data_IF_097830828954
#
_entry.id   IF_097830828954
#
_cell.length_a   1.000
_cell.length_b   1.000
_cell.length_c   1.000
_cell.angle_alpha   90.00
_cell.angle_beta   90.00
_cell.angle_gamma   90.00
#
_symmetry.space_group_name_H-M   'P 1'
#
loop_
_entity.id
_entity.type
_entity.pdbx_description
1 polymer ?
#
# COMPACT_ATOMS: atom_id res chain seq x y z
N UNK A 1 -29.37 -4.20 -0.19
CA UNK A 1 -28.02 -3.67 -1.40
C UNK A 1 -27.06 -4.13 -0.62
N UNK A 2 -26.01 -5.10 -1.40
CA UNK A 2 -24.89 -5.15 -0.75
C UNK A 2 -23.93 -4.65 -0.94
N UNK A 3 -22.94 -3.72 -0.42
CA UNK A 3 -21.75 -2.72 -0.37
C UNK A 3 -20.99 -3.64 -0.74
N UNK A 4 -20.99 -4.11 -1.72
CA UNK A 4 -19.38 -4.78 -2.21
C UNK A 4 -18.58 -3.77 -2.22
N UNK A 5 -17.48 -3.71 -1.22
CA UNK A 5 -16.65 -2.81 -0.46
C UNK A 5 -15.69 -3.11 -1.39
N UNK A 6 -15.54 -2.01 -2.83
CA UNK A 6 -14.53 -2.20 -3.61
C UNK A 6 -13.22 -1.95 -3.05
N UNK A 7 -12.34 -2.98 -2.77
CA UNK A 7 -11.21 -3.04 -2.08
C UNK A 7 -10.36 -2.15 -2.74
N UNK A 8 -10.10 -1.06 -2.63
CA UNK A 8 -9.14 0.03 -3.51
C UNK A 8 -7.69 0.21 -2.64
N UNK A 9 -6.86 -0.14 -3.80
CA UNK A 9 -5.53 0.09 -3.24
C UNK A 9 -4.96 1.39 -2.13
N UNK A 10 -6.12 2.50 -2.28
CA UNK A 10 -5.84 3.48 -1.13
C UNK A 10 -6.51 2.97 0.23
N UNK A 11 -7.66 2.46 -0.03
CA UNK A 11 -8.27 1.77 1.55
C UNK A 11 -7.26 0.82 2.34
N UNK A 12 -6.23 -0.10 1.22
CA UNK A 12 -5.49 -0.97 1.75
C UNK A 12 -4.31 0.27 1.98
N UNK A 13 -3.81 0.84 1.56
CA UNK A 13 -2.76 1.83 1.94
C UNK A 13 -3.11 2.61 3.38
N UNK A 14 -3.75 3.15 3.43
CA UNK A 14 -4.28 3.33 4.91
C UNK A 14 -4.77 2.63 5.79
N UNK A 15 -5.12 1.13 5.67
CA UNK A 15 -5.18 0.24 6.78
C UNK A 15 -3.45 -0.05 7.26
N UNK A 16 -2.78 -0.28 6.19
CA UNK A 16 -1.52 -0.81 6.14
C UNK A 16 -1.01 0.43 7.34
N UNK A 17 -1.17 1.86 6.80
CA UNK A 17 -0.61 2.72 7.61
C UNK A 17 -0.99 2.93 8.99
N UNK A 18 -2.31 2.95 8.97
CA UNK A 18 -2.60 2.43 10.42
C UNK A 18 -2.19 1.36 11.54
N UNK A 19 -1.98 -0.06 10.63
CA UNK A 19 -1.88 -0.54 11.68
C UNK A 19 -0.12 -1.07 11.76
N UNK A 20 0.55 -0.21 11.07
CA UNK A 20 1.74 0.05 10.97
C UNK A 20 2.22 1.19 11.64
N UNK A 21 1.47 2.29 12.45
CA UNK A 21 1.70 3.42 13.82
C UNK A 21 2.65 3.12 14.85
N UNK A 22 2.81 1.89 15.22
CA UNK A 22 3.74 1.07 16.17
C UNK A 22 5.71 1.36 15.64
N UNK A 23 5.80 1.61 14.12
CA UNK A 23 7.06 1.58 13.60
C UNK A 23 6.91 2.41 12.75
N UNK A 24 6.08 3.44 12.23
CA UNK A 24 6.22 4.44 11.45
C UNK A 24 6.46 5.50 11.95
N UNK A 25 7.51 6.40 11.50
CA UNK A 25 7.71 7.74 12.38
C UNK A 25 7.67 8.62 11.40
N UNK A 26 7.16 10.29 12.03
CA UNK A 26 6.84 11.40 11.33
C UNK A 26 8.14 11.47 10.07
N UNK A 27 9.42 10.91 10.02
CA UNK A 27 10.18 10.77 9.14
C UNK A 27 9.52 10.02 8.00
N UNK A 28 8.87 9.58 7.94
CA UNK A 28 8.03 8.50 6.93
C UNK A 28 6.95 9.54 5.74
N UNK A 29 6.67 10.36 6.72
CA UNK A 29 5.33 11.26 6.15
C UNK A 29 5.45 11.20 4.57
N UNK A 30 6.63 11.78 3.98
CA UNK A 30 6.83 12.25 3.02
C UNK A 30 6.65 10.82 2.44
N UNK A 31 7.31 9.76 2.69
CA UNK A 31 7.17 7.82 1.53
C UNK A 31 5.43 8.25 2.01
N UNK A 32 4.77 8.21 2.94
CA UNK A 32 3.16 7.50 3.05
C UNK A 32 1.92 8.54 2.21
N UNK A 33 2.81 9.71 1.94
CA UNK A 33 2.11 10.75 0.76
C UNK A 33 1.98 10.03 -0.29
N UNK A 34 3.40 9.59 -0.64
CA UNK A 34 3.84 8.68 -2.25
C UNK A 34 2.75 7.93 -2.44
N UNK A 35 3.08 7.55 -1.29
CA UNK A 35 2.25 5.89 -1.50
C UNK A 35 0.80 6.07 -1.59
N UNK A 36 -0.08 6.97 -1.19
CA UNK A 36 -1.35 7.52 -0.68
C UNK A 36 -1.59 8.06 -2.52
N UNK A 37 -0.85 9.24 -2.97
CA UNK A 37 -0.94 9.51 -4.23
C UNK A 37 -1.02 8.79 -5.27
N UNK A 38 0.22 7.43 -5.03
CA UNK A 38 0.32 6.60 -6.12
C UNK A 38 -0.98 5.64 -6.08
N UNK A 39 -1.48 5.49 -5.04
CA UNK A 39 -2.41 4.50 -4.85
C UNK A 39 -3.90 5.17 -5.54
N UNK A 40 -3.98 6.60 -4.85
CA UNK A 40 -5.37 7.34 -5.72
C UNK A 40 -5.41 7.40 -7.20
N UNK A 41 -4.08 6.99 -7.81
CA UNK A 41 -3.90 7.10 -9.18
C UNK A 41 -4.30 5.77 -9.85
N UNK A 42 -3.98 4.83 -9.08
CA UNK A 42 -3.64 3.38 -9.41
C UNK A 42 -5.93 3.14 -9.44
N UNK A 43 -5.99 3.24 -8.51
CA UNK A 43 -7.53 3.23 -8.42
C UNK A 43 -8.31 3.91 -9.46
N UNK A 44 -7.81 5.21 -9.77
CA UNK A 44 -8.44 5.78 -11.05
C UNK A 44 -7.96 5.06 -12.48
N UNK A 45 -7.10 4.74 -12.40
CA UNK A 45 -6.39 4.65 -13.63
C UNK A 45 -5.46 3.72 -13.81
N UNK A 46 -5.34 2.31 -13.63
CA UNK A 46 -4.66 1.36 -12.76
C UNK A 46 -3.18 1.38 -14.20
N UNK A 47 -2.59 1.32 -13.94
CA UNK A 47 -1.04 1.29 -15.46
C UNK A 47 0.10 0.46 -14.71
N UNK A 48 0.40 -0.52 -14.97
CA UNK A 48 1.92 -1.36 -15.04
C UNK A 48 3.38 -0.39 -14.25
N UNK A 49 3.28 0.76 -14.89
CA UNK A 49 4.26 2.00 -14.51
C UNK A 49 3.73 2.05 -12.84
N UNK A 50 2.59 2.60 -12.97
CA UNK A 50 2.37 3.25 -11.56
C UNK A 50 2.46 1.69 -10.10
N UNK A 51 1.71 0.63 -10.63
CA UNK A 51 2.02 -0.38 -10.06
C UNK A 51 3.52 -0.51 -9.66
N UNK A 52 4.04 -0.88 -10.55
CA UNK A 52 5.57 -0.78 -10.34
C UNK A 52 6.42 0.55 -9.41
N UNK A 53 5.90 1.04 -9.32
CA UNK A 53 6.02 2.26 -8.65
C UNK A 53 5.60 2.57 -7.22
N UNK A 54 4.79 1.99 -7.60
CA UNK A 54 4.08 1.93 -5.91
C UNK A 54 4.65 0.79 -5.08
N UNK A 55 4.94 -0.71 -5.59
CA UNK A 55 5.54 -1.53 -5.13
C UNK A 55 6.74 -1.02 -5.15
N UNK A 56 7.89 -0.58 -5.38
CA UNK A 56 9.29 -0.28 -5.28
C UNK A 56 8.95 0.25 -4.14
N UNK A 57 8.38 1.80 -4.12
CA UNK A 57 7.71 2.44 -2.73
C UNK A 57 7.47 1.94 -1.40
N UNK A 58 6.51 1.06 -1.45
CA UNK A 58 6.01 -0.02 -0.70
C UNK A 58 7.28 -0.73 -0.17
N UNK A 59 7.74 -1.66 -0.63
CA UNK A 59 9.16 -2.46 -0.24
C UNK A 59 10.19 -1.66 0.20
N UNK A 60 10.39 -0.53 -0.08
CA UNK A 60 11.31 0.86 0.85
C UNK A 60 10.83 1.36 1.87
N UNK A 61 9.59 0.94 1.91
CA UNK A 61 8.84 1.39 3.39
C UNK A 61 9.10 0.78 4.57
N UNK A 62 8.62 -0.61 3.76
CA UNK A 62 8.46 -2.20 4.62
C UNK A 62 10.08 -2.69 4.90
N UNK A 63 10.62 -2.13 3.90
CA UNK A 63 12.35 -2.59 4.73
C UNK A 63 12.72 -2.13 5.67
N UNK A 64 12.04 -0.72 5.99
CA UNK A 64 12.63 -0.02 7.46
C UNK A 64 11.58 -0.29 8.42
N UNK A 65 10.47 -1.05 8.52
CA UNK A 65 10.03 -1.55 9.17
C UNK A 65 10.69 -2.91 9.99
N UNK A 66 10.89 -2.60 11.72
CA UNK A 66 11.69 -3.28 12.27
C UNK A 66 10.90 -4.89 11.87
N UNK A 67 11.67 -6.07 11.46
CA UNK A 67 11.18 -7.06 11.14
C UNK A 67 10.36 -7.80 12.07
N UNK A 68 9.12 -7.57 12.00
CA UNK A 68 7.82 -8.37 12.53
C UNK A 68 7.05 -9.11 11.51
N UNK A 69 8.06 -10.57 11.13
CA UNK A 69 7.60 -11.17 10.28
C UNK A 69 6.66 -11.29 9.33
N UNK A 70 6.79 -12.20 8.30
CA UNK A 70 6.11 -12.25 6.50
C UNK A 70 4.50 -12.75 7.41
N UNK A 71 3.92 -11.82 7.76
CA UNK A 71 2.32 -11.93 7.36
C UNK A 71 2.26 -11.35 5.88
N UNK A 72 1.54 -12.28 5.40
CA UNK A 72 0.33 -12.29 3.88
C UNK A 72 -0.07 -10.59 4.46
N UNK A 73 0.49 -9.31 3.87
CA UNK A 73 -0.15 -8.19 4.51
C UNK A 73 -1.31 -8.26 3.33
N UNK A 74 -2.71 -7.94 3.31
CA UNK A 74 -3.63 -8.22 2.55
C UNK A 74 -3.49 -7.50 1.29
N UNK A 75 -2.93 -6.01 1.90
CA UNK A 75 -1.81 -5.09 0.71
C UNK A 75 -1.53 -6.34 -0.14
N UNK A 76 -0.52 -6.97 0.10
CA UNK A 76 0.77 -7.86 -0.71
C UNK A 76 -0.16 -8.80 -1.88
N UNK A 77 -1.22 -9.71 -0.85
CA UNK A 77 -2.07 -10.23 -1.71
C UNK A 77 -2.48 -9.40 -2.49
N UNK A 78 -3.30 -8.23 -2.79
CA UNK A 78 -4.25 -7.85 -3.39
C UNK A 78 -3.16 -6.90 -4.38
N UNK A 79 -1.61 -6.90 -3.91
CA UNK A 79 -0.78 -6.74 -5.34
C UNK A 79 -0.59 -7.48 -6.43
N UNK A 80 -0.30 -8.90 -5.52
CA UNK A 80 -0.33 -9.80 -6.75
C UNK A 80 -1.43 -10.24 -7.31
N UNK A 81 -2.73 -10.10 -6.98
CA UNK A 81 -4.08 -10.39 -7.56
C UNK A 81 -4.36 -9.37 -8.74
N UNK A 82 -3.20 -8.05 -8.50
CA UNK A 82 -3.87 -6.90 -9.73
C UNK A 82 -2.54 -7.23 -10.93
N UNK A 83 -1.55 -7.89 -10.28
CA UNK A 83 -0.42 -8.23 -11.57
C UNK A 83 -1.16 -9.61 -12.24
N UNK A 84 -2.02 -10.44 -11.73
CA UNK A 84 -1.68 -11.74 -12.31
C UNK A 84 -2.95 -11.59 -13.77
#
# INVERSE_FOLDING_TARGET
>A
MTISSRKTLTAATEAMIRGGKAWLSPADAPALAMLRSLAALIDAEPTAALHNAYGVAYRALIARAPQAAPSKSPLGAALEEAMA
#
